data_IF_261044706538
#
_entry.id   IF_261044706538
#
_cell.length_a   1.000
_cell.length_b   1.000
_cell.length_c   1.000
_cell.angle_alpha   90.00
_cell.angle_beta   90.00
_cell.angle_gamma   90.00
#
_symmetry.space_group_name_H-M   'P 1'
#
loop_
_entity.id
_entity.type
_entity.pdbx_description
1 polymer ?
#
# COMPACT_ATOMS: atom_id res chain seq x y z
N UNK A 1 -17.77 26.25 -7.14
CA UNK A 1 -18.99 26.14 -8.24
C UNK A 1 -19.21 27.17 -8.61
N UNK A 2 -19.85 27.47 -9.93
CA UNK A 2 -20.56 28.42 -10.49
C UNK A 2 -22.57 28.73 -10.08
N UNK A 3 -22.58 29.71 -9.35
CA UNK A 3 -24.50 29.81 -9.11
C UNK A 3 -24.64 31.25 -9.92
N UNK A 4 -25.34 31.18 -10.69
CA UNK A 4 -25.68 32.24 -11.57
C UNK A 4 -24.34 33.01 -12.13
N UNK A 5 -23.64 32.69 -12.49
CA UNK A 5 -22.44 33.09 -13.01
C UNK A 5 -21.11 33.34 -11.76
N UNK A 6 -21.78 33.32 -11.13
CA UNK A 6 -20.68 33.90 -9.69
C UNK A 6 -20.01 32.50 -9.45
N UNK A 7 -18.79 32.76 -9.12
CA UNK A 7 -17.80 32.11 -8.47
C UNK A 7 -18.31 31.65 -7.13
N UNK A 8 -18.78 30.39 -6.59
CA UNK A 8 -19.04 30.58 -5.01
C UNK A 8 -17.90 29.40 -4.67
N UNK A 9 -17.61 29.62 -3.14
CA UNK A 9 -16.88 28.01 -2.62
C UNK A 9 -17.96 27.09 -2.60
N UNK A 10 -17.01 25.98 -2.95
CA UNK A 10 -18.07 24.29 -2.38
C UNK A 10 -17.05 23.56 -1.96
N UNK A 11 -17.71 22.98 -1.24
CA UNK A 11 -16.92 21.50 -0.68
C UNK A 11 -16.10 21.08 -1.74
N UNK A 12 -15.11 19.71 -1.06
CA UNK A 12 -14.50 19.21 -1.81
C UNK A 12 -14.92 17.92 -2.02
N UNK A 13 -15.08 17.49 -3.33
CA UNK A 13 -15.54 15.96 -3.60
C UNK A 13 -14.33 15.08 -3.91
N UNK A 14 -14.10 13.71 -3.67
CA UNK A 14 -13.52 12.85 -3.93
C UNK A 14 -13.69 11.64 -3.97
N UNK A 15 -14.09 11.70 -5.40
CA UNK A 15 -14.66 10.13 -5.99
C UNK A 15 -14.20 8.53 -6.48
N UNK A 16 -14.00 7.86 -6.38
CA UNK A 16 -13.41 6.74 -6.62
C UNK A 16 -14.51 5.90 -7.59
N UNK A 17 -14.40 5.53 -8.78
CA UNK A 17 -15.46 5.33 -9.61
C UNK A 17 -16.73 5.48 -9.59
N UNK A 18 -17.04 6.35 -9.28
CA UNK A 18 -17.80 7.37 -9.13
C UNK A 18 -18.95 7.09 -7.46
N UNK A 19 -18.17 6.67 -6.65
CA UNK A 19 -18.24 6.27 -5.17
C UNK A 19 -17.60 7.67 -4.42
N UNK A 20 -18.07 8.00 -3.32
CA UNK A 20 -17.65 9.45 -2.56
C UNK A 20 -17.01 8.49 -1.79
N UNK A 21 -16.07 9.28 -1.59
CA UNK A 21 -15.00 8.62 -0.37
C UNK A 21 -14.95 8.38 0.90
N UNK A 22 -16.00 9.49 1.42
CA UNK A 22 -16.22 9.20 2.76
C UNK A 22 -17.72 8.02 2.97
N UNK A 23 -18.03 7.42 1.98
CA UNK A 23 -19.28 6.74 1.70
C UNK A 23 -18.20 5.14 1.63
N UNK A 24 -17.43 5.10 1.11
CA UNK A 24 -16.52 4.16 1.20
C UNK A 24 -16.18 3.89 2.71
N UNK A 25 -15.27 5.12 3.11
CA UNK A 25 -15.03 5.01 4.56
C UNK A 25 -15.85 4.37 5.70
N UNK A 26 -17.13 4.79 5.09
CA UNK A 26 -18.27 4.70 5.82
C UNK A 26 -19.24 3.56 6.38
N UNK A 27 -18.47 2.47 4.80
CA UNK A 27 -18.91 1.38 4.49
C UNK A 27 -17.96 0.02 5.00
N UNK A 28 -17.21 0.76 5.57
CA UNK A 28 -15.88 -0.13 6.05
C UNK A 28 -16.14 -0.56 7.46
N UNK A 29 -17.55 -0.47 7.84
CA UNK A 29 -17.14 -0.46 9.56
C UNK A 29 -17.09 -2.05 9.81
N UNK A 30 -16.88 -2.56 11.06
CA UNK A 30 -16.63 -3.55 11.78
C UNK A 30 -15.26 -4.59 11.66
N UNK A 31 -15.01 -5.23 11.40
CA UNK A 31 -13.65 -5.90 10.63
C UNK A 31 -13.08 -5.62 9.54
N UNK A 32 -14.36 -4.96 8.75
CA UNK A 32 -13.50 -4.49 7.35
C UNK A 32 -12.40 -3.52 7.03
N UNK A 33 -11.14 -3.70 6.58
CA UNK A 33 -10.47 -2.66 5.97
C UNK A 33 -10.87 -1.70 4.65
N UNK A 34 -10.78 -1.01 4.59
CA UNK A 34 -11.27 0.28 3.36
C UNK A 34 -10.42 0.16 2.25
N UNK A 35 -8.94 0.36 2.78
CA UNK A 35 -8.17 -0.08 1.78
C UNK A 35 -7.88 -0.96 0.58
N UNK A 36 -8.08 -2.19 1.18
CA UNK A 36 -8.23 -3.20 0.32
C UNK A 36 -9.57 -3.23 -0.52
N UNK A 37 -10.10 -2.70 -0.11
CA UNK A 37 -11.79 -2.32 -1.15
C UNK A 37 -12.03 -1.35 -1.72
N UNK A 38 -11.07 -0.20 -1.39
CA UNK A 38 -10.29 0.51 -2.75
C UNK A 38 -9.64 0.36 -3.67
N UNK A 39 -8.78 -0.71 -3.14
CA UNK A 39 -8.10 -1.06 -4.17
C UNK A 39 -8.33 -1.73 -5.07
N UNK A 40 -9.39 -2.86 -4.69
CA UNK A 40 -10.24 -3.60 -5.81
C UNK A 40 -11.34 -2.98 -6.65
N UNK A 41 -12.04 -1.73 -5.67
CA UNK A 41 -13.17 -0.86 -7.09
C UNK A 41 -11.68 -0.24 -7.87
N UNK A 42 -10.82 0.37 -7.76
CA UNK A 42 -9.93 1.02 -8.66
C UNK A 42 -9.00 0.08 -9.89
N UNK A 43 -9.25 -0.78 -9.38
CA UNK A 43 -8.34 -2.20 -10.22
C UNK A 43 -9.29 -2.61 -11.05
N UNK A 44 -10.81 -3.06 -10.32
CA UNK A 44 -11.99 -4.13 -11.39
C UNK A 44 -13.07 -2.65 -11.61
N UNK A 45 -13.10 -1.84 -10.93
CA UNK A 45 -14.48 -1.20 -11.86
C UNK A 45 -15.56 -1.06 -10.60
N UNK A 46 -15.63 -2.21 -10.07
CA UNK A 46 -17.07 -2.37 -8.92
C UNK A 46 -16.50 -2.78 -7.62
N UNK A 47 -17.27 -2.26 -6.56
CA UNK A 47 -17.42 -2.51 -5.11
C UNK A 47 -17.24 -3.94 -5.16
N UNK A 48 -16.66 -5.29 -4.49
CA UNK A 48 -16.34 -6.48 -4.46
C UNK A 48 -17.49 -7.08 -3.60
N UNK A 49 -18.59 -8.50 -3.78
CA UNK A 49 -18.81 -9.16 -2.61
C UNK A 49 -18.23 -9.63 -1.76
N UNK A 50 -18.13 -9.60 -0.67
CA UNK A 50 -17.37 -10.28 0.96
C UNK A 50 -16.66 -11.49 0.31
N UNK A 51 -17.11 -12.37 -0.46
CA UNK A 51 -16.16 -13.84 -1.30
C UNK A 51 -14.87 -13.02 -2.20
N UNK A 52 -15.59 -12.09 -2.77
CA UNK A 52 -14.70 -11.29 -3.93
C UNK A 52 -13.50 -10.97 -3.21
N UNK A 53 -13.42 -10.03 -1.81
CA UNK A 53 -12.89 -9.32 -1.54
C UNK A 53 -11.82 -9.76 -0.45
N UNK A 54 -12.58 -10.94 0.29
CA UNK A 54 -11.53 -11.82 0.64
C UNK A 54 -10.56 -12.84 -0.43
N UNK A 55 -11.12 -13.31 -1.53
CA UNK A 55 -10.37 -13.75 -2.20
C UNK A 55 -8.88 -12.66 -2.78
N UNK A 56 -9.76 -11.49 -3.14
CA UNK A 56 -8.51 -10.50 -3.15
C UNK A 56 -7.41 -10.13 -1.95
N UNK A 57 -7.89 -10.10 -0.74
CA UNK A 57 -7.35 -9.95 -0.15
C UNK A 57 -6.04 -10.94 0.48
N UNK A 58 -6.43 -12.43 0.05
CA UNK A 58 -5.40 -13.96 0.08
C UNK A 58 -4.35 -13.46 -1.02
N UNK A 59 -4.63 -13.17 -2.12
CA UNK A 59 -4.07 -12.75 -3.63
C UNK A 59 -2.88 -11.99 -2.84
N UNK A 60 -3.60 -10.63 -2.37
CA UNK A 60 -2.51 -9.29 -2.33
C UNK A 60 -1.23 -9.73 -0.99
N UNK A 61 -2.26 -10.53 -0.49
CA UNK A 61 -1.11 -10.56 0.84
C UNK A 61 -0.14 -11.76 0.23
N UNK A 62 -0.45 -12.66 -0.30
CA UNK A 62 0.44 -13.88 -1.25
C UNK A 62 1.44 -13.18 -2.08
N UNK A 63 1.75 -11.33 -2.53
CA UNK A 63 2.20 -10.63 -2.87
C UNK A 63 2.55 -10.26 -2.32
N UNK A 64 2.76 -10.27 -1.41
CA UNK A 64 3.80 -9.67 0.19
C UNK A 64 5.08 -10.35 0.72
N UNK A 65 6.22 -10.64 -1.04
CA UNK A 65 7.13 -10.57 -0.69
C UNK A 65 8.06 -10.05 -2.18
N UNK A 66 9.23 -10.01 -1.66
CA UNK A 66 10.43 -9.24 -2.51
C UNK A 66 11.68 -10.35 -3.14
N UNK A 67 11.77 -10.21 -3.90
CA UNK A 67 13.42 -10.84 -4.76
C UNK A 67 13.98 -11.54 -3.05
N UNK A 68 14.38 -12.65 -3.64
CA UNK A 68 15.69 -12.94 -2.44
C UNK A 68 17.11 -11.83 -2.43
N UNK A 69 17.67 -11.41 -1.11
CA UNK A 69 18.21 -10.83 -0.96
C UNK A 69 17.98 -8.93 -1.28
N UNK A 70 16.99 -9.01 -1.84
CA UNK A 70 16.23 -7.25 -2.50
C UNK A 70 17.02 -5.97 -1.21
N UNK A 71 16.17 -6.73 -0.18
CA UNK A 71 16.05 -5.74 0.56
C UNK A 71 17.49 -5.08 1.12
N UNK A 72 18.96 -6.49 1.36
CA UNK A 72 19.93 -5.93 1.90
C UNK A 72 21.07 -5.62 0.52
N UNK A 73 20.47 -5.58 -0.70
CA UNK A 73 21.30 -5.36 -1.73
C UNK A 73 20.76 -3.78 -2.39
N UNK A 74 19.61 -3.48 -2.70
CA UNK A 74 19.05 -2.65 -2.88
C UNK A 74 18.30 -1.94 -1.92
N UNK A 75 17.71 -2.13 -0.84
CA UNK A 75 16.93 -0.64 0.19
C UNK A 75 18.50 -0.64 0.72
N UNK A 76 18.83 -1.18 1.68
CA UNK A 76 19.92 -1.35 2.16
C UNK A 76 21.17 -0.73 2.17
N UNK A 77 21.54 -1.49 0.85
CA UNK A 77 22.57 -0.31 0.07
C UNK A 77 22.86 1.44 0.15
N UNK A 78 21.53 1.53 -0.26
CA UNK A 78 21.67 3.33 -0.49
C UNK A 78 20.80 3.93 0.16
N UNK A 79 20.64 4.08 1.55
CA UNK A 79 19.87 4.50 2.05
C UNK A 79 19.14 5.87 2.02
N UNK A 80 18.55 6.71 2.04
CA UNK A 80 18.40 7.88 1.78
C UNK A 80 16.63 8.82 2.90
N UNK A 81 17.57 9.97 3.14
CA UNK A 81 16.65 10.98 3.97
C UNK A 81 15.29 10.99 2.91
N UNK A 82 15.31 10.71 1.81
CA UNK A 82 13.82 10.89 0.98
C UNK A 82 13.75 9.40 0.31
N UNK A 83 12.55 8.81 1.54
CA UNK A 83 12.07 7.58 1.26
C UNK A 83 11.15 7.54 -0.36
N UNK A 84 10.74 8.33 -0.73
CA UNK A 84 9.84 8.44 -1.61
C UNK A 84 11.15 8.39 -2.94
N UNK A 85 12.61 8.86 -3.08
CA UNK A 85 13.03 8.19 -3.88
C UNK A 85 13.40 6.65 -3.59
N UNK A 86 13.60 6.48 -2.51
CA UNK A 86 13.99 5.22 -2.42
C UNK A 86 12.97 4.15 -2.73
N UNK A 87 11.94 4.22 -2.78
CA UNK A 87 10.96 3.70 -3.17
C UNK A 87 10.88 3.53 -4.65
N UNK A 88 11.09 4.15 -5.22
CA UNK A 88 11.19 4.51 -6.71
C UNK A 88 11.64 4.27 -7.14
N UNK A 89 13.25 4.33 -6.85
CA UNK A 89 14.48 3.30 -7.50
C UNK A 89 14.18 1.53 -6.90
N UNK A 90 13.76 1.80 -5.77
CA UNK A 90 13.11 0.21 -5.34
C UNK A 90 12.19 -0.47 -6.84
N UNK A 91 11.35 -0.02 -6.82
CA UNK A 91 10.35 -0.35 -7.96
C UNK A 91 10.99 -0.28 -9.41
N UNK A 92 11.92 0.71 -9.91
CA UNK A 92 12.67 0.54 -10.93
C UNK A 92 13.51 -0.71 -11.05
N UNK A 93 14.16 -1.02 -9.89
CA UNK A 93 15.11 -2.27 -9.88
C UNK A 93 14.27 -3.40 -9.84
N UNK A 94 13.08 -3.89 -8.90
CA UNK A 94 12.17 -4.85 -9.70
C UNK A 94 11.70 -5.04 -10.65
N UNK A 95 11.42 -4.16 -11.64
CA UNK A 95 11.15 -4.61 -12.84
C UNK A 95 13.11 -5.85 -13.68
N UNK A 96 13.97 -5.32 -12.84
CA UNK A 96 14.85 -6.29 -13.74
C UNK A 96 14.79 -8.13 -13.23
N UNK A 97 14.08 -7.95 -12.06
CA UNK A 97 13.68 -9.39 -11.55
C UNK A 97 12.17 -9.62 -11.91
N UNK A 98 11.94 -9.17 -12.75
CA UNK A 98 10.36 -9.79 -13.46
C UNK A 98 10.97 -9.99 -15.18
N UNK A 99 10.75 -11.00 -15.49
CA UNK A 99 10.70 -11.80 -16.61
C UNK A 99 9.77 -10.89 -17.94
N UNK A 100 8.41 -10.65 -16.87
CA UNK A 100 7.70 -10.42 -17.99
C UNK A 100 7.43 -8.83 -17.92
N UNK A 101 8.14 -8.04 -17.64
CA UNK A 101 8.42 -6.45 -17.08
C UNK A 101 7.94 -5.63 -18.55
N UNK A 102 8.27 -5.89 -19.41
CA UNK A 102 8.06 -4.89 -20.47
C UNK A 102 6.08 -5.65 -21.63
N UNK A 103 5.78 -6.48 -21.24
CA UNK A 103 4.50 -7.15 -21.59
C UNK A 103 3.37 -6.25 -21.16
N UNK A 104 3.16 -5.89 -21.98
CA UNK A 104 1.78 -5.26 -21.93
C UNK A 104 0.33 -5.92 -21.96
N UNK A 105 0.31 -7.00 -21.50
CA UNK A 105 -0.93 -7.64 -22.00
C UNK A 105 -1.91 -7.60 -20.87
N UNK A 106 -3.37 -7.35 -20.69
CA UNK A 106 -3.88 -6.71 -19.50
C UNK A 106 -3.88 -7.45 -18.11
N UNK A 107 -3.74 -8.78 -18.67
CA UNK A 107 -3.74 -9.82 -17.19
C UNK A 107 -1.82 -9.64 -16.52
N UNK A 108 -0.95 -9.10 -17.36
CA UNK A 108 -0.09 -9.37 -16.84
C UNK A 108 0.21 -8.05 -16.33
N UNK A 109 -0.13 -6.51 -16.92
CA UNK A 109 -0.44 -5.41 -16.00
C UNK A 109 -1.05 -5.70 -15.02
N UNK A 110 -2.31 -6.23 -14.71
CA UNK A 110 -2.91 -6.27 -13.52
C UNK A 110 -1.98 -7.16 -12.33
N UNK A 111 -1.10 -8.43 -12.61
CA UNK A 111 -0.56 -8.93 -11.85
C UNK A 111 0.29 -8.28 -11.54
N UNK A 112 0.95 -7.18 -12.30
CA UNK A 112 2.12 -6.29 -11.73
C UNK A 112 1.64 -5.50 -10.70
N UNK A 113 0.35 -4.57 -10.71
CA UNK A 113 -0.09 -3.71 -10.07
C UNK A 113 -0.44 -4.37 -8.83
N UNK A 114 -1.17 -5.95 -8.74
CA UNK A 114 -1.32 -6.05 -7.60
C UNK A 114 -0.37 -6.67 -6.73
N UNK A 115 0.70 -7.26 -7.35
CA UNK A 115 2.13 -7.09 -6.92
C UNK A 115 2.98 -5.60 -6.05
N UNK A 116 3.02 -5.11 -7.09
CA UNK A 116 3.12 -3.66 -6.35
C UNK A 116 2.69 -3.40 -5.53
N UNK A 117 0.99 -3.35 -5.39
CA UNK A 117 0.53 -2.66 -4.19
C UNK A 117 0.82 -3.79 -2.49
N UNK A 118 0.95 -4.75 -2.92
CA UNK A 118 1.19 -5.61 -1.92
C UNK A 118 2.40 -5.29 -1.30
N UNK A 119 3.22 -5.27 -2.30
CA UNK A 119 4.92 -4.59 -1.71
C UNK A 119 5.54 -3.38 -0.86
N UNK A 120 4.93 -2.53 -1.86
CA UNK A 120 4.63 -0.77 -1.20
C UNK A 120 4.77 -0.84 -0.09
N UNK A 121 3.97 -1.45 1.50
CA UNK A 121 3.99 -1.25 2.53
C UNK A 121 5.97 -1.43 2.88
N UNK A 122 6.15 -2.89 2.32
CA UNK A 122 7.74 -3.18 2.48
C UNK A 122 8.67 -2.12 2.15
N UNK A 123 8.63 -2.11 0.83
CA UNK A 123 9.31 -1.07 0.49
C UNK A 123 9.70 0.57 1.55
N UNK A 124 8.42 1.08 1.62
CA UNK A 124 8.46 2.57 2.73
C UNK A 124 9.14 2.15 4.41
N UNK A 125 8.56 1.10 4.83
CA UNK A 125 8.98 0.52 6.07
C UNK A 125 10.84 0.28 6.03
N UNK A 126 11.01 -0.35 5.10
CA UNK A 126 12.52 -0.90 5.12
C UNK A 126 12.80 0.20 4.95
N UNK A 127 12.81 0.96 3.82
CA UNK A 127 13.69 2.22 3.55
C UNK A 127 13.61 3.14 4.91
N UNK A 128 12.71 3.35 5.37
CA UNK A 128 12.72 4.17 6.63
C UNK A 128 13.51 3.51 7.63
N UNK A 129 13.35 2.35 7.78
CA UNK A 129 14.43 1.19 8.63
C UNK A 129 16.08 1.47 8.52
N UNK A 130 16.40 1.46 6.92
CA UNK A 130 17.64 1.36 6.65
C UNK A 130 18.03 2.95 6.54
N UNK A 131 17.57 4.04 5.91
CA UNK A 131 17.45 5.31 6.79
C UNK A 131 17.72 5.87 8.46
N UNK A 132 16.81 5.32 9.03
CA UNK A 132 16.92 5.18 10.46
C UNK A 132 18.38 4.47 11.24
N UNK A 133 18.72 3.52 10.50
CA UNK A 133 19.89 2.63 11.05
C UNK A 133 21.41 3.38 10.63
N UNK A 134 20.95 3.95 9.87
CA UNK A 134 22.52 4.86 8.52
C UNK A 134 22.45 6.45 8.89
N UNK A 135 21.72 6.75 9.06
CA UNK A 135 21.96 8.05 9.19
C UNK A 135 21.29 8.79 10.85
N UNK A 136 20.36 7.93 11.57
CA UNK A 136 20.13 8.28 12.81
C UNK A 136 20.33 7.09 13.77
N UNK A 137 21.69 6.51 13.66
CA UNK A 137 22.38 5.53 14.40
C UNK A 137 21.07 4.70 15.11
N UNK A 138 19.68 4.25 14.17
CA UNK A 138 19.18 3.83 15.17
C UNK A 138 19.11 2.10 14.79
N UNK A 139 17.97 1.28 15.35
CA UNK A 139 18.52 -0.31 15.09
C UNK A 139 17.52 -0.78 13.59
N UNK A 140 18.18 -1.69 13.11
CA UNK A 140 17.68 -2.09 11.71
C UNK A 140 16.71 -3.54 11.86
N UNK A 141 15.81 -3.30 11.60
CA UNK A 141 14.45 -3.91 11.77
C UNK A 141 13.75 -4.64 10.62
N UNK A 142 13.65 -5.79 10.16
CA UNK A 142 13.62 -6.05 9.00
C UNK A 142 12.19 -7.88 9.43
N UNK A 143 11.02 -7.29 9.71
CA UNK A 143 9.74 -7.85 10.45
C UNK A 143 9.01 -8.61 8.93
N UNK A 144 9.23 -9.55 8.77
CA UNK A 144 8.41 -10.40 7.58
C UNK A 144 6.65 -9.93 7.79
N UNK A 145 6.27 -9.52 6.73
CA UNK A 145 4.68 -9.45 6.85
C UNK A 145 3.77 -10.94 7.15
N UNK A 146 2.58 -10.60 7.48
CA UNK A 146 1.75 -11.79 7.62
C UNK A 146 0.96 -11.42 6.90
N UNK A 147 1.26 -12.78 5.91
CA UNK A 147 -0.08 -12.70 4.59
C UNK A 147 -1.76 -12.56 5.24
N UNK A 148 -2.36 -13.15 6.50
CA UNK A 148 -3.80 -12.69 6.71
C UNK A 148 -3.55 -11.46 7.54
N UNK A 149 -2.55 -10.56 7.99
CA UNK A 149 -3.10 -9.13 7.99
C UNK A 149 -3.72 -8.26 7.14
N UNK A 150 -3.98 -7.57 7.13
CA UNK A 150 -4.63 -6.50 6.24
C UNK A 150 -3.43 -5.49 6.18
N UNK A 151 -3.30 -4.53 5.12
CA UNK A 151 -2.03 -3.60 4.63
C UNK A 151 -1.67 -2.93 5.62
N UNK A 152 -2.58 -1.77 6.68
CA UNK A 152 -2.50 -1.14 7.34
C UNK A 152 -2.16 -2.01 8.90
N UNK A 153 -2.24 -2.70 9.16
CA UNK A 153 -1.83 -4.15 10.42
C UNK A 153 -0.11 -4.48 9.86
N UNK A 154 -0.07 -4.52 8.47
CA UNK A 154 1.18 -5.00 8.53
C UNK A 154 2.24 -3.70 8.17
N UNK A 155 1.46 -2.94 7.90
CA UNK A 155 2.48 -1.65 8.38
C UNK A 155 3.02 -1.51 9.54
N UNK A 156 1.89 -1.22 10.47
CA UNK A 156 2.44 -1.28 11.77
C UNK A 156 3.10 -1.62 12.36
N UNK A 157 2.60 -3.28 11.95
CA UNK A 157 3.83 -4.33 12.79
C UNK A 157 5.05 -4.67 12.05
N UNK A 158 5.52 -4.26 10.80
CA UNK A 158 6.85 -4.12 10.03
C UNK A 158 7.44 -2.60 10.59
N UNK A 159 7.06 -1.94 10.91
CA UNK A 159 7.31 -0.83 11.35
C UNK A 159 7.83 -0.29 12.87
N UNK A 160 6.96 -1.30 13.80
CA UNK A 160 7.44 -1.11 14.95
C UNK A 160 8.32 -2.29 16.10
N UNK A 161 9.43 -1.93 16.20
CA UNK A 161 10.54 -2.74 16.80
C UNK A 161 9.47 -4.08 17.81
N UNK A 162 9.20 -3.87 18.36
CA UNK A 162 7.90 -4.76 18.92
C UNK A 162 6.83 -5.76 18.25
N UNK A 163 6.58 -5.41 17.29
CA UNK A 163 5.28 -6.11 16.27
C UNK A 163 4.10 -5.26 16.78
N UNK A 164 3.66 -4.54 17.98
CA UNK A 164 2.48 -4.39 18.28
C UNK A 164 1.58 -3.11 17.58
N UNK A 165 0.68 -3.14 17.66
CA UNK A 165 -0.35 -2.29 17.16
C UNK A 165 -1.83 -2.44 18.02
N UNK A 166 -2.51 -1.46 18.37
CA UNK A 166 -3.68 -1.71 18.53
C UNK A 166 -4.87 -1.21 17.47
N UNK A 167 -5.68 -1.66 17.08
CA UNK A 167 -7.29 -2.02 16.35
C UNK A 167 -7.63 -0.65 15.89
N UNK A 168 -7.06 0.62 16.78
CA UNK A 168 -7.89 1.95 16.45
C UNK A 168 -6.66 2.59 15.38
N UNK A 169 -5.28 2.43 16.19
CA UNK A 169 -4.18 2.47 15.26
C UNK A 169 -4.20 1.96 13.89
N UNK A 170 -4.44 1.02 13.61
CA UNK A 170 -4.80 -0.24 12.28
C UNK A 170 -5.94 0.83 11.25
N UNK A 171 -6.83 1.42 11.94
CA UNK A 171 -8.09 1.58 11.40
C UNK A 171 -7.73 3.08 11.01
N UNK A 172 -6.85 4.30 11.82
CA UNK A 172 -6.38 5.00 11.62
C UNK A 172 -5.43 5.57 10.18
N UNK A 173 -4.54 4.58 10.23
CA UNK A 173 -3.84 4.00 9.03
C UNK A 173 -4.38 3.39 7.35
N UNK A 174 -5.52 2.54 7.93
CA UNK A 174 -6.15 2.02 6.72
C UNK A 174 -6.82 3.24 6.00
N UNK A 175 -7.48 4.19 7.11
CA UNK A 175 -8.24 5.58 6.14
C UNK A 175 -7.13 6.35 5.56
N UNK A 176 -6.12 6.57 6.49
CA UNK A 176 -4.96 7.09 5.51
C UNK A 176 -4.47 6.93 4.64
N UNK A 177 -4.69 5.50 4.06
CA UNK A 177 -4.31 4.75 2.95
C UNK A 177 -4.89 4.74 1.91
N UNK A 178 -5.93 4.72 2.25
CA UNK A 178 -7.49 4.70 1.22
C UNK A 178 -7.16 6.69 0.92
N UNK A 179 -7.43 7.24 1.66
CA UNK A 179 -6.93 9.08 1.13
C UNK A 179 -5.53 9.05 0.00
#
# INVERSE_FOLDING_TARGET
QYVNGVKKPADGQLLYRGYDVKDLIRGSSGSRFAFEEAAYLLLFGELPTQEKLDEFCRVLGECRTMPTNFTRDVIMKAPSHDIMNSMARSVLTLASYDPMANDLDISNVLRQSIQLTGIFPMLAVYGYHAYNHYEKDGSMYIHRPDPQLSTAENFLRMLRPDMKYTELEARVLDVALLL
#
